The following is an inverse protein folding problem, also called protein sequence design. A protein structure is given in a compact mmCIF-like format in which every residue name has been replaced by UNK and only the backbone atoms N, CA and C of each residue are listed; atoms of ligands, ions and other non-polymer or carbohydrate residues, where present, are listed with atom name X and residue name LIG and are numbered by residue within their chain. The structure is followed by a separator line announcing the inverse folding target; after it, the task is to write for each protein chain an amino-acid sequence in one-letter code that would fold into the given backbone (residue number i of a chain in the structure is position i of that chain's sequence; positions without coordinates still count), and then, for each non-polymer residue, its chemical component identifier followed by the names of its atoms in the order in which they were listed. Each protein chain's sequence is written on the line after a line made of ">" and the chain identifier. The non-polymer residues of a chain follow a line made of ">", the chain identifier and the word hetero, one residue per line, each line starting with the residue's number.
data_IF_554239053244
#
_entry.id   IF_554239053244
#
_cell.length_a   1.000
_cell.length_b   1.000
_cell.length_c   1.000
_cell.angle_alpha   90.00
_cell.angle_beta   90.00
_cell.angle_gamma   90.00
#
_symmetry.space_group_name_H-M   'P 1'
#
loop_
_entity.id
_entity.type
_entity.pdbx_description
1 polymer ?
#
# COMPACT_ATOMS: atom_id res chain seq x y z
N UNK A 1 15.23 -17.79 -46.37
CA UNK A 1 14.04 -17.61 -44.87
C UNK A 1 14.92 -18.16 -43.33
N UNK A 2 15.22 -17.47 -43.07
CA UNK A 2 15.72 -17.52 -41.64
C UNK A 2 14.73 -16.85 -40.52
N UNK A 3 14.47 -18.15 -40.36
CA UNK A 3 13.37 -18.39 -38.80
C UNK A 3 14.28 -17.81 -37.88
N UNK A 4 14.62 -16.91 -37.18
CA UNK A 4 15.17 -16.90 -35.94
C UNK A 4 14.26 -17.01 -34.85
N UNK A 5 14.46 -18.64 -34.41
CA UNK A 5 13.94 -18.49 -33.13
C UNK A 5 14.06 -17.40 -32.08
N UNK A 6 13.08 -16.79 -31.69
CA UNK A 6 13.22 -16.12 -30.73
C UNK A 6 13.51 -16.70 -29.48
N UNK A 7 14.71 -16.31 -28.54
CA UNK A 7 15.14 -17.04 -27.55
C UNK A 7 13.92 -16.48 -26.10
N UNK A 8 13.01 -18.20 -26.27
CA UNK A 8 11.87 -17.49 -24.98
C UNK A 8 12.76 -17.69 -23.86
N UNK A 9 12.56 -16.95 -22.62
CA UNK A 9 13.17 -16.79 -21.59
C UNK A 9 12.91 -18.03 -20.48
N UNK A 10 13.59 -18.86 -20.36
CA UNK A 10 13.23 -20.15 -19.45
C UNK A 10 12.20 -19.52 -18.23
N UNK A 11 11.56 -20.49 -18.16
CA UNK A 11 10.40 -20.14 -17.22
C UNK A 11 10.65 -20.47 -15.81
N UNK A 12 10.85 -19.94 -14.84
CA UNK A 12 11.55 -19.95 -13.67
C UNK A 12 10.17 -21.24 -12.98
N UNK A 13 11.02 -21.93 -12.36
CA UNK A 13 9.84 -22.82 -11.69
C UNK A 13 9.69 -22.33 -10.34
N UNK A 14 8.87 -23.22 -9.32
CA UNK A 14 8.18 -22.29 -8.10
C UNK A 14 9.10 -22.15 -7.41
N UNK A 15 9.74 -23.11 -6.83
CA UNK A 15 11.51 -22.79 -6.17
C UNK A 15 11.88 -21.47 -6.51
N UNK A 16 12.71 -21.02 -7.91
CA UNK A 16 13.01 -20.05 -8.03
C UNK A 16 12.25 -18.36 -7.46
N UNK A 17 10.88 -19.02 -7.88
CA UNK A 17 9.14 -17.85 -7.38
C UNK A 17 9.61 -17.97 -5.88
N UNK A 18 9.66 -18.92 -5.41
CA UNK A 18 9.49 -18.71 -4.11
C UNK A 18 10.56 -18.08 -3.34
N UNK A 19 11.95 -18.23 -3.49
CA UNK A 19 13.09 -17.76 -3.22
C UNK A 19 13.71 -15.92 -3.48
N UNK A 20 12.75 -16.12 -4.85
CA UNK A 20 12.82 -13.94 -4.93
C UNK A 20 11.48 -13.81 -4.49
N UNK A 21 11.18 -14.02 -3.94
CA UNK A 21 10.28 -13.33 -2.88
C UNK A 21 10.55 -13.47 -1.11
N UNK A 22 11.30 -14.70 -0.75
CA UNK A 22 11.89 -14.50 -0.04
C UNK A 22 13.35 -13.20 0.14
N UNK A 23 13.36 -13.21 -0.53
CA UNK A 23 14.60 -12.15 -0.81
C UNK A 23 14.30 -10.73 -0.73
N UNK A 24 13.37 -10.42 -1.34
CA UNK A 24 12.57 -8.90 -1.24
C UNK A 24 12.17 -8.85 -0.01
N UNK A 25 11.87 -9.79 1.29
CA UNK A 25 11.50 -9.54 2.72
C UNK A 25 12.29 -9.31 4.07
N UNK A 26 13.97 -9.61 3.28
CA UNK A 26 15.05 -9.40 3.93
C UNK A 26 15.81 -8.47 4.08
N UNK A 27 15.09 -7.04 3.16
CA UNK A 27 15.29 -5.48 3.20
C UNK A 27 14.89 -4.64 4.14
N UNK A 28 13.94 -5.27 4.83
CA UNK A 28 13.87 -4.48 6.19
C UNK A 28 14.72 -3.92 7.20
N UNK A 29 15.38 -3.20 7.13
CA UNK A 29 15.67 -2.38 8.27
C UNK A 29 14.68 -1.88 9.20
N UNK A 30 15.08 -3.28 10.10
CA UNK A 30 14.65 -3.16 11.62
C UNK A 30 15.16 -1.83 12.62
N UNK A 31 14.83 -0.93 12.27
CA UNK A 31 14.68 0.17 13.16
C UNK A 31 13.59 -0.17 14.21
N UNK A 32 13.76 -0.90 14.96
CA UNK A 32 12.62 -1.28 16.33
C UNK A 32 12.95 -0.48 17.42
N UNK A 33 12.01 0.69 17.05
CA UNK A 33 10.62 1.43 18.10
C UNK A 33 9.91 0.13 18.59
N UNK A 34 9.86 -0.50 19.51
CA UNK A 34 8.89 -1.06 20.16
C UNK A 34 7.36 -0.07 20.18
N UNK A 35 6.89 0.52 19.47
CA UNK A 35 6.17 1.36 18.56
C UNK A 35 5.06 -0.04 18.51
N UNK A 36 4.17 -0.93 19.04
CA UNK A 36 3.53 -1.50 18.72
C UNK A 36 2.25 -0.93 17.50
N UNK A 37 2.80 -1.21 16.48
CA UNK A 37 2.21 -1.33 15.27
C UNK A 37 0.77 -1.19 14.68
N UNK A 38 -0.28 -0.17 15.20
CA UNK A 38 -1.77 -0.79 15.44
C UNK A 38 -2.16 -1.18 14.31
N UNK A 39 -2.09 -2.35 14.14
CA UNK A 39 -2.93 -3.08 12.74
C UNK A 39 -4.36 -2.55 12.58
N UNK A 40 -4.52 -1.43 11.54
CA UNK A 40 -6.08 -0.96 11.77
C UNK A 40 -5.85 -1.35 9.95
N UNK A 41 -7.70 -1.29 10.21
CA UNK A 41 -8.33 -1.93 8.86
C UNK A 41 -8.05 -0.38 7.95
N UNK A 42 -8.11 -1.00 6.86
CA UNK A 42 -8.13 0.24 5.43
C UNK A 42 -9.26 1.13 5.80
N UNK A 43 -9.85 0.69 5.91
CA UNK A 43 -11.39 1.79 6.36
C UNK A 43 -11.20 2.83 7.71
N UNK A 44 -10.52 1.75 8.74
CA UNK A 44 -10.60 2.46 10.18
C UNK A 44 -9.68 3.96 9.42
N UNK A 45 -8.10 3.39 8.91
CA UNK A 45 -6.86 4.26 8.24
C UNK A 45 -7.76 5.82 7.60
N UNK A 46 -8.84 5.15 6.29
CA UNK A 46 -8.72 6.38 5.88
C UNK A 46 -10.08 7.06 6.64
N UNK A 47 -10.63 6.73 7.28
CA UNK A 47 -11.22 7.35 8.02
C UNK A 47 -10.36 8.09 9.53
N UNK A 48 -9.78 7.78 9.98
CA UNK A 48 -8.69 8.52 10.96
C UNK A 48 -8.06 9.82 10.23
N UNK A 49 -7.74 9.19 8.38
CA UNK A 49 -6.97 10.31 7.49
C UNK A 49 -7.53 11.96 7.21
N UNK A 50 -8.93 11.36 7.11
CA UNK A 50 -10.73 12.55 6.66
C UNK A 50 -10.32 13.11 8.29
N UNK A 51 -10.35 12.38 9.46
CA UNK A 51 -10.54 13.39 10.65
C UNK A 51 -9.33 14.23 10.92
N UNK A 52 -7.98 13.57 10.47
CA UNK A 52 -6.80 14.45 10.76
C UNK A 52 -6.90 15.91 9.59
N UNK A 53 -7.00 15.38 8.16
CA UNK A 53 -7.24 16.50 7.07
C UNK A 53 -8.33 17.35 7.59
N UNK A 54 -9.62 17.27 8.34
CA UNK A 54 -10.55 18.39 8.54
C UNK A 54 -10.33 19.26 9.78
N UNK A 55 -9.29 18.18 10.78
CA UNK A 55 -9.40 19.06 12.24
C UNK A 55 -8.32 20.45 11.81
N UNK A 56 -7.08 19.77 10.63
CA UNK A 56 -6.28 21.26 10.47
C UNK A 56 -7.10 22.45 9.58
N UNK A 57 -7.75 21.32 8.79
CA UNK A 57 -8.98 22.33 7.91
C UNK A 57 -9.50 23.56 8.39
N UNK A 58 -9.89 23.10 9.81
CA UNK A 58 -10.27 24.29 10.65
C UNK A 58 -9.71 24.90 11.52
N UNK A 59 -8.26 24.88 11.67
CA UNK A 59 -7.35 25.46 12.62
C UNK A 59 -7.68 26.80 12.34
N UNK A 60 -7.32 27.40 13.20
CA UNK A 60 -6.79 29.45 13.12
C UNK A 60 -5.38 29.48 13.48
N UNK A 61 -4.65 28.75 12.96
CA UNK A 61 -2.76 28.66 13.25
C UNK A 61 -2.30 29.65 12.10
N UNK A 62 -2.00 30.43 12.39
CA UNK A 62 -1.24 31.44 11.39
C UNK A 62 0.28 30.75 11.04
N UNK A 63 0.79 29.81 11.88
CA UNK A 63 2.15 29.20 11.73
C UNK A 63 1.73 27.63 10.92
N UNK A 64 0.56 27.59 10.74
CA UNK A 64 0.49 26.03 9.53
C UNK A 64 -0.06 26.78 8.41
N UNK A 65 0.68 26.13 7.36
CA UNK A 65 0.78 25.96 6.05
C UNK A 65 -0.58 25.34 5.29
N UNK A 66 -1.46 26.01 5.52
CA UNK A 66 -2.64 24.98 4.57
C UNK A 66 -2.81 24.32 3.55
N UNK A 67 -1.38 24.62 3.00
CA UNK A 67 -1.32 24.24 1.30
C UNK A 67 -0.45 22.49 2.19
N UNK A 68 0.21 22.42 2.98
CA UNK A 68 0.88 20.95 3.16
C UNK A 68 -0.26 19.93 3.81
N UNK A 69 -1.38 20.05 3.87
CA UNK A 69 -2.49 19.43 3.40
C UNK A 69 -2.83 18.75 2.20
N UNK A 70 -2.37 19.31 1.17
CA UNK A 70 -2.58 18.70 -0.33
C UNK A 70 -1.34 17.48 -0.16
N UNK A 71 -0.25 17.22 0.57
CA UNK A 71 0.27 16.06 0.70
C UNK A 71 -0.65 14.74 1.29
N UNK A 72 -1.40 15.35 2.35
CA UNK A 72 -2.39 14.43 3.26
C UNK A 72 -3.38 13.91 1.80
N UNK A 73 -3.93 15.09 1.73
CA UNK A 73 -5.23 14.66 0.29
C UNK A 73 -4.77 13.68 -0.74
N UNK A 74 -3.68 13.95 -1.33
CA UNK A 74 -3.17 12.93 -1.67
C UNK A 74 -2.60 11.31 -1.34
N UNK A 75 -2.64 11.38 0.00
CA UNK A 75 -2.44 10.04 0.64
C UNK A 75 -3.95 8.68 0.57
N UNK A 76 -4.51 10.41 1.19
CA UNK A 76 -6.04 9.97 1.00
C UNK A 76 -6.87 9.30 -0.21
N UNK A 77 -6.50 9.85 -1.31
CA UNK A 77 -7.03 9.23 -2.64
C UNK A 77 -6.00 8.06 -2.58
N UNK A 78 -4.47 7.56 -2.11
CA UNK A 78 -4.41 6.16 -2.15
C UNK A 78 -4.74 5.33 -1.44
N UNK A 79 -4.94 6.08 -0.25
CA UNK A 79 -5.95 4.77 0.96
C UNK A 79 -6.99 4.35 0.55
N UNK A 80 -7.95 5.63 0.16
CA UNK A 80 -9.31 5.06 -0.49
C UNK A 80 -9.07 4.00 -1.76
N UNK A 81 -8.28 3.85 -2.17
CA UNK A 81 -8.17 3.21 -3.69
C UNK A 81 -7.74 1.48 -3.35
N UNK A 82 -6.58 1.40 -2.02
CA UNK A 82 -6.65 0.32 -1.01
C UNK A 82 -7.25 -0.43 -0.35
N UNK A 83 -8.06 0.96 0.47
CA UNK A 83 -9.63 0.25 0.44
C UNK A 83 -10.68 -0.49 -0.17
N UNK A 84 -10.82 -0.12 -1.43
CA UNK A 84 -11.61 -0.39 -2.23
C UNK A 84 -10.93 -1.75 -2.52
N UNK A 85 -10.00 -1.78 -3.15
CA UNK A 85 -9.50 -3.20 -3.88
C UNK A 85 -9.08 -4.45 -2.44
N UNK A 86 -8.56 -3.73 -1.45
CA UNK A 86 -9.08 -4.83 -0.01
C UNK A 86 -10.55 -5.15 -0.43
N UNK A 87 -11.68 -5.01 -0.17
CA UNK A 87 -12.85 -5.06 -0.35
C UNK A 87 -13.47 -6.02 -1.38
N UNK A 88 -12.83 -5.84 -2.90
CA UNK A 88 -12.48 -6.47 -3.42
C UNK A 88 -11.74 -7.88 -3.44
N UNK A 89 -10.59 -8.06 -3.26
CA UNK A 89 -10.02 -9.37 -2.95
C UNK A 89 -10.94 -9.99 -1.76
N UNK A 90 -11.08 -9.56 -0.65
CA UNK A 90 -12.38 -10.07 0.23
C UNK A 90 -13.51 -10.47 -0.18
N UNK A 91 -13.75 -10.31 -1.47
CA UNK A 91 -15.24 -10.67 -1.69
C UNK A 91 -14.91 -11.71 -3.04
N UNK A 92 -13.80 -11.79 -3.37
CA UNK A 92 -13.31 -12.83 -4.09
C UNK A 92 -12.76 -14.25 -3.50
N UNK A 93 -12.18 -14.08 -2.53
CA UNK A 93 -11.83 -14.56 -1.47
C UNK A 93 -12.89 -15.48 -0.60
N UNK A 94 -13.92 -14.94 -0.98
CA UNK A 94 -15.19 -15.16 -0.43
C UNK A 94 -15.97 -16.05 -1.56
N UNK A 95 -15.91 -16.13 -2.41
CA UNK A 95 -16.46 -16.77 -3.88
C UNK A 95 -15.60 -17.94 -4.07
N UNK A 96 -14.72 -17.78 -3.86
CA UNK A 96 -13.96 -19.34 -4.18
C UNK A 96 -13.65 -20.28 -3.11
N UNK A 97 -14.40 -20.00 -2.02
CA UNK A 97 -14.78 -20.62 -1.15
C UNK A 97 -16.15 -21.27 -0.55
#
# INVERSE_FOLDING_TARGET
>A
MLDQDIPTEEQLNDEQIINLLQNENDESDDDDSDEEILLVSEKQGVDALKIFINYFEQQNDPEFNIDDLRIFRKYLRIARIKEINSKKQSTLDMFLL
#
